data_IF_966627647611
#
_entry.id   IF_966627647611
#
_cell.length_a   1.000
_cell.length_b   1.000
_cell.length_c   1.000
_cell.angle_alpha   90.00
_cell.angle_beta   90.00
_cell.angle_gamma   90.00
#
_symmetry.space_group_name_H-M   'P 1'
#
loop_
_entity.id
_entity.type
_entity.pdbx_description
1 polymer ?
#
# COMPACT_ATOMS: atom_id res chain seq x y z
N UNK A 1 32.72 -16.02 10.77
CA UNK A 1 32.35 -16.02 9.24
C UNK A 1 31.04 -15.93 9.50
N UNK A 2 30.14 -16.09 10.33
CA UNK A 2 28.86 -16.05 10.26
C UNK A 2 28.53 -14.10 10.39
N UNK A 3 29.16 -13.37 11.69
CA UNK A 3 29.23 -12.28 11.26
C UNK A 3 29.81 -11.21 10.29
N UNK A 4 30.28 -11.84 9.76
CA UNK A 4 31.15 -11.06 8.79
C UNK A 4 30.22 -11.10 7.31
N UNK A 5 29.14 -11.78 7.17
CA UNK A 5 28.25 -11.71 6.03
C UNK A 5 26.94 -11.30 6.93
N UNK A 6 26.87 -11.04 7.87
CA UNK A 6 25.59 -10.02 8.52
C UNK A 6 26.21 -8.72 8.32
N UNK A 7 27.35 -8.07 8.40
CA UNK A 7 27.53 -6.82 8.36
C UNK A 7 27.16 -6.59 7.21
N UNK A 8 27.81 -7.83 6.08
CA UNK A 8 27.48 -7.06 4.38
C UNK A 8 26.22 -7.05 3.85
N UNK A 9 25.18 -7.75 4.32
CA UNK A 9 23.63 -7.07 4.38
C UNK A 9 23.19 -6.19 4.58
N UNK A 10 23.64 -5.99 6.15
CA UNK A 10 23.54 -4.37 6.77
C UNK A 10 23.70 -3.25 5.86
N UNK A 11 25.15 -3.17 5.51
CA UNK A 11 26.15 -2.62 5.00
C UNK A 11 25.21 -2.07 3.43
N UNK A 12 25.01 -2.92 2.77
CA UNK A 12 24.24 -2.68 1.53
C UNK A 12 22.69 -2.56 2.00
N UNK A 13 21.89 -2.70 2.90
CA UNK A 13 20.96 -2.54 3.05
C UNK A 13 21.00 -1.02 2.95
N UNK A 14 21.38 -0.36 4.18
CA UNK A 14 22.18 1.02 4.65
C UNK A 14 22.52 1.97 3.41
N UNK A 15 23.13 1.47 2.38
CA UNK A 15 23.52 2.33 1.43
C UNK A 15 22.53 2.37 0.42
N UNK A 16 20.97 1.05 0.23
CA UNK A 16 19.93 1.03 -0.40
C UNK A 16 18.57 1.95 0.06
N UNK A 17 18.85 2.14 1.39
CA UNK A 17 18.14 3.34 1.68
C UNK A 17 18.61 4.41 1.75
N UNK A 18 20.04 5.11 2.02
CA UNK A 18 20.34 5.96 1.90
C UNK A 18 20.27 7.00 0.46
N UNK A 19 20.37 5.88 -0.71
CA UNK A 19 19.77 6.11 -2.17
C UNK A 19 18.86 6.03 -2.53
N UNK A 20 18.00 5.60 -1.96
CA UNK A 20 16.46 6.00 -2.03
C UNK A 20 16.00 7.16 -1.27
N UNK A 21 16.24 7.52 -0.43
CA UNK A 21 16.21 9.04 0.40
C UNK A 21 17.00 10.06 -0.92
N UNK A 22 18.23 9.48 -0.67
CA UNK A 22 19.03 10.96 -1.57
C UNK A 22 17.62 11.22 -2.88
N UNK A 23 17.58 10.07 -3.63
CA UNK A 23 16.92 9.96 -5.17
C UNK A 23 15.14 10.81 -4.53
N UNK A 24 14.95 10.50 -3.86
CA UNK A 24 13.94 11.43 -3.26
C UNK A 24 13.62 12.58 -3.17
N UNK A 25 15.24 13.60 -2.68
CA UNK A 25 15.22 14.59 -2.14
C UNK A 25 15.20 14.84 -0.72
N UNK A 26 15.14 13.52 0.37
CA UNK A 26 14.68 13.53 1.33
C UNK A 26 16.19 13.41 2.31
N UNK A 27 16.03 13.14 3.12
CA UNK A 27 17.33 13.03 4.55
C UNK A 27 16.63 12.21 5.37
N UNK A 28 18.02 11.66 6.17
CA UNK A 28 17.47 10.69 6.86
C UNK A 28 16.72 10.88 8.30
N UNK A 29 16.09 12.13 8.65
CA UNK A 29 15.61 12.90 9.08
C UNK A 29 14.05 12.67 9.08
N UNK A 30 13.71 12.81 7.65
CA UNK A 30 12.11 11.98 6.64
C UNK A 30 12.31 10.86 7.87
N UNK A 31 12.76 9.74 8.48
CA UNK A 31 12.90 8.57 8.87
C UNK A 31 12.34 8.82 10.66
N UNK A 32 12.87 9.84 11.05
CA UNK A 32 12.83 10.44 11.99
C UNK A 32 10.90 10.82 12.39
N UNK A 33 11.02 11.92 11.28
CA UNK A 33 9.27 12.32 11.20
C UNK A 33 8.51 11.25 11.16
N UNK A 34 8.84 9.90 10.19
CA UNK A 34 7.85 8.65 10.30
C UNK A 34 7.91 8.29 11.48
N UNK A 35 8.78 7.88 12.09
CA UNK A 35 8.73 7.51 13.69
C UNK A 35 8.16 8.39 14.73
N UNK A 36 7.97 9.28 14.89
CA UNK A 36 7.34 10.33 15.14
C UNK A 36 5.68 10.54 15.32
N UNK A 37 5.47 10.31 13.40
CA UNK A 37 4.05 9.82 13.48
C UNK A 37 3.50 8.81 14.00
N UNK A 38 4.75 7.76 13.45
CA UNK A 38 4.10 6.39 14.51
C UNK A 38 3.90 5.91 15.66
N UNK A 39 4.85 6.25 16.45
CA UNK A 39 4.63 6.86 17.88
C UNK A 39 3.14 7.67 18.39
N UNK A 40 2.93 8.69 17.65
CA UNK A 40 1.50 9.68 17.99
C UNK A 40 0.59 8.63 17.40
N UNK A 41 0.49 7.85 16.47
CA UNK A 41 -0.57 7.04 16.30
C UNK A 41 -0.40 5.96 17.01
N UNK A 42 0.12 5.07 17.98
CA UNK A 42 0.08 4.24 18.57
C UNK A 42 -0.04 4.80 20.08
N UNK A 43 0.00 6.25 20.36
CA UNK A 43 -0.57 6.55 21.46
C UNK A 43 -1.71 6.90 21.93
N UNK A 44 -2.66 7.19 20.60
CA UNK A 44 -3.66 8.30 20.56
C UNK A 44 -4.69 7.08 20.44
N UNK A 45 -5.09 5.55 20.44
CA UNK A 45 -6.16 4.64 20.68
C UNK A 45 -7.38 4.84 19.51
N UNK A 46 -6.61 5.69 18.52
CA UNK A 46 -7.65 5.54 17.36
C UNK A 46 -7.35 4.69 16.58
N UNK A 47 -8.46 4.38 15.89
CA UNK A 47 -8.55 3.05 14.65
C UNK A 47 -7.67 4.27 13.74
N UNK A 48 -7.04 3.22 13.17
CA UNK A 48 -5.65 3.23 12.02
C UNK A 48 -6.54 4.00 10.64
N UNK A 49 -7.61 4.07 10.42
CA UNK A 49 -8.30 4.05 9.21
C UNK A 49 -9.00 5.91 9.33
N UNK A 50 -8.98 6.47 10.48
CA UNK A 50 -8.78 7.47 10.89
C UNK A 50 -7.73 8.33 10.62
N UNK A 51 -6.53 7.75 10.62
CA UNK A 51 -5.47 8.74 10.30
C UNK A 51 -5.37 9.20 9.13
N UNK A 52 -4.54 10.25 8.91
CA UNK A 52 -3.97 11.11 7.89
C UNK A 52 -3.13 9.61 6.66
N UNK A 53 -2.36 9.18 7.32
CA UNK A 53 -1.51 8.37 6.85
C UNK A 53 -2.21 6.78 6.26
N UNK A 54 -3.80 6.65 6.35
CA UNK A 54 -4.44 5.79 5.94
C UNK A 54 -5.03 6.23 4.62
N UNK A 55 -5.14 7.37 4.22
CA UNK A 55 -5.51 8.03 2.74
C UNK A 55 -5.35 7.75 1.75
N UNK A 56 -3.74 6.97 1.34
CA UNK A 56 -3.10 6.45 0.19
C UNK A 56 -3.97 5.10 0.03
N UNK A 57 -4.04 4.30 1.37
CA UNK A 57 -4.45 3.02 1.34
C UNK A 57 -5.87 3.35 1.07
N UNK A 58 -6.65 4.29 1.76
CA UNK A 58 -8.45 4.32 1.41
C UNK A 58 -8.33 4.60 -0.60
N UNK A 59 -7.46 5.74 -0.87
CA UNK A 59 -7.95 5.78 -2.25
C UNK A 59 -7.79 4.51 -2.60
N UNK A 60 -6.70 3.54 -2.38
CA UNK A 60 -6.38 2.69 -3.56
C UNK A 60 -7.22 1.69 -3.24
N UNK A 61 -8.34 1.37 -2.18
CA UNK A 61 -9.08 0.68 -2.14
C UNK A 61 -10.34 1.11 -2.51
N UNK A 62 -10.81 2.34 -2.63
CA UNK A 62 -11.78 2.89 -3.54
C UNK A 62 -11.73 3.02 -4.90
N UNK A 63 -10.58 3.12 -5.22
CA UNK A 63 -10.75 2.68 -6.35
C UNK A 63 -10.44 1.30 -7.35
N UNK A 64 -10.27 0.47 -6.10
CA UNK A 64 -10.39 -1.34 -6.86
C UNK A 64 -11.73 -1.79 -6.84
N UNK A 65 -12.83 -1.33 -5.58
CA UNK A 65 -13.79 -1.01 -5.35
C UNK A 65 -15.03 -0.65 -6.89
N UNK A 66 -14.08 0.63 -7.23
CA UNK A 66 -15.32 1.39 -8.05
C UNK A 66 -14.95 0.34 -9.66
N UNK A 67 -13.70 0.16 -9.73
CA UNK A 67 -13.27 -0.70 -10.74
C UNK A 67 -14.40 -1.85 -10.86
N UNK A 68 -14.48 -2.79 -10.20
CA UNK A 68 -15.07 -3.90 -10.38
C UNK A 68 -16.15 -3.66 -9.95
N UNK A 69 -17.09 -2.86 -9.08
CA UNK A 69 -18.57 -2.57 -9.39
C UNK A 69 -18.90 -1.96 -10.69
N UNK A 70 -18.39 -1.12 -11.48
CA UNK A 70 -18.48 -0.49 -12.62
C UNK A 70 -18.61 -1.82 -13.35
N UNK A 71 -17.26 -2.56 -13.71
CA UNK A 71 -17.05 -3.91 -14.63
C UNK A 71 -18.08 -5.00 -14.24
N UNK A 72 -18.56 -5.25 -13.18
CA UNK A 72 -19.44 -6.35 -13.02
C UNK A 72 -20.98 -5.55 -13.16
N UNK A 73 -21.43 -4.41 -13.19
CA UNK A 73 -22.46 -3.99 -13.41
C UNK A 73 -22.75 -3.93 -15.06
N UNK A 74 -21.58 -3.10 -15.80
CA UNK A 74 -21.73 -3.14 -17.47
C UNK A 74 -21.70 -4.59 -18.21
N UNK A 75 -21.10 -5.16 -17.48
CA UNK A 75 -20.69 -7.04 -18.17
C UNK A 75 -22.96 -7.50 -17.42
N UNK A 76 -23.23 -7.39 -16.25
CA UNK A 76 -24.27 -7.56 -16.25
C UNK A 76 -25.39 -7.21 -17.05
N UNK A 77 -25.04 -5.62 -17.87
CA UNK A 77 -26.70 -5.37 -18.64
C UNK A 77 -26.67 -5.99 -19.94
N UNK A 78 -25.39 -6.30 -19.97
CA UNK A 78 -25.14 -7.50 -21.67
C UNK A 78 -25.78 -8.85 -21.45
N UNK A 79 -26.00 -9.36 -20.25
CA UNK A 79 -26.47 -11.12 -20.02
C UNK A 79 -27.82 -10.83 -20.62
N UNK A 80 -27.66 -12.14 -21.25
CA UNK A 80 -28.96 -12.98 -21.91
C UNK A 80 -29.99 -12.97 -20.65
N UNK A 81 -31.15 -13.01 -20.81
CA UNK A 81 -32.44 -14.09 -19.55
C UNK A 81 -32.13 -14.98 -19.37
N UNK A 82 -31.30 -16.10 -19.90
CA UNK A 82 -30.85 -17.56 -19.81
C UNK A 82 -29.74 -17.03 -18.37
N UNK A 83 -28.41 -16.31 -18.80
CA UNK A 83 -27.47 -16.11 -18.10
C UNK A 83 -27.92 -15.29 -16.75
N UNK A 84 -28.35 -14.42 -16.71
CA UNK A 84 -29.22 -13.26 -15.88
C UNK A 84 -30.13 -14.69 -14.98
N UNK A 85 -30.61 -15.40 -15.34
CA UNK A 85 -31.42 -16.38 -14.16
C UNK A 85 -30.21 -17.40 -14.08
N UNK A 86 -29.00 -17.35 -14.26
CA UNK A 86 -27.87 -18.44 -13.70
C UNK A 86 -26.94 -17.42 -12.90
N UNK A 87 -27.05 -16.39 -13.44
CA UNK A 87 -25.56 -15.31 -12.60
C UNK A 87 -25.61 -14.69 -12.02
N UNK A 88 -27.21 -13.59 -12.22
CA UNK A 88 -27.83 -12.81 -11.70
C UNK A 88 -27.59 -12.97 -10.08
N UNK A 89 -27.66 -13.73 -9.48
CA UNK A 89 -27.88 -13.85 -8.24
C UNK A 89 -26.84 -13.93 -7.43
N UNK A 90 -25.68 -14.35 -8.09
CA UNK A 90 -24.32 -14.32 -8.06
C UNK A 90 -23.52 -12.76 -8.43
N UNK A 91 -23.86 -12.07 -9.39
CA UNK A 91 -23.43 -10.68 -9.63
C UNK A 91 -24.10 -9.99 -8.24
N UNK A 92 -25.18 -10.16 -8.15
CA UNK A 92 -26.03 -9.64 -6.69
C UNK A 92 -24.98 -9.61 -5.56
N UNK A 93 -24.51 -11.14 -5.20
CA UNK A 93 -24.03 -11.23 -4.16
C UNK A 93 -22.92 -10.38 -4.03
N UNK A 94 -22.11 -10.64 -5.32
CA UNK A 94 -20.92 -9.79 -5.12
C UNK A 94 -20.94 -8.71 -5.36
N UNK A 95 -22.13 -7.72 -6.12
CA UNK A 95 -22.15 -6.13 -5.73
C UNK A 95 -22.31 -6.07 -3.81
N UNK A 96 -23.03 -6.70 -4.05
CA UNK A 96 -23.40 -6.30 -2.19
C UNK A 96 -22.16 -6.98 -1.45
N UNK A 97 -21.10 -7.28 -1.47
CA UNK A 97 -19.66 -7.73 -0.89
C UNK A 97 -19.09 -7.04 -1.19
N UNK A 98 -18.75 -6.22 -2.45
CA UNK A 98 -18.15 -4.75 -2.16
C UNK A 98 -18.71 -3.85 -1.90
N UNK A 99 -20.26 -3.53 -1.73
CA UNK A 99 -20.96 -2.57 -0.94
C UNK A 99 -20.85 -2.54 0.75
N UNK A 100 -20.71 -3.87 0.97
CA UNK A 100 -19.96 -4.11 2.18
C UNK A 100 -18.77 -3.14 2.58
N UNK A 101 -17.95 -3.55 1.70
CA UNK A 101 -16.48 -3.18 1.87
C UNK A 101 -16.53 -1.80 1.84
N UNK A 102 -16.97 -1.40 0.83
CA UNK A 102 -17.19 0.12 0.85
C UNK A 102 -17.95 1.29 2.19
N UNK A 103 -18.66 0.73 2.61
CA UNK A 103 -19.68 1.01 3.96
C UNK A 103 -18.84 0.86 4.69
N UNK A 104 -17.93 -0.48 5.23
CA UNK A 104 -17.12 0.05 6.17
C UNK A 104 -15.93 0.33 6.09
N UNK A 105 -15.39 0.81 5.27
CA UNK A 105 -14.33 1.76 4.57
C UNK A 105 -14.95 3.40 4.94
N UNK A 106 -16.22 3.83 4.19
CA UNK A 106 -16.72 4.88 4.84
C UNK A 106 -17.02 5.54 6.29
N UNK A 107 -17.08 4.70 7.08
CA UNK A 107 -16.90 4.18 8.88
C UNK A 107 -15.58 4.46 8.73
N UNK A 108 -14.56 4.40 8.48
CA UNK A 108 -13.23 4.53 9.00
C UNK A 108 -13.04 3.74 10.20
N UNK A 109 -13.58 2.19 10.04
CA UNK A 109 -13.00 0.98 11.11
C UNK A 109 -12.13 0.30 10.55
N UNK A 110 -10.96 -0.05 10.67
CA UNK A 110 -9.85 -0.86 10.48
C UNK A 110 -10.96 -2.31 10.79
N UNK A 111 -11.22 -2.52 11.34
CA UNK A 111 -11.36 -4.12 11.73
C UNK A 111 -12.84 -3.87 11.03
N UNK A 112 -13.76 -3.22 10.98
CA UNK A 112 -15.11 -3.04 9.91
C UNK A 112 -14.15 -3.41 8.12
N UNK A 113 -13.39 -3.24 8.19
CA UNK A 113 -12.56 -3.50 6.65
C UNK A 113 -12.44 -4.90 6.04
N UNK A 114 -11.70 -4.93 7.40
CA UNK A 114 -10.99 -6.46 7.43
C UNK A 114 -12.24 -7.17 7.56
N UNK A 115 -12.97 -7.04 8.45
CA UNK A 115 -14.29 -8.54 8.73
C UNK A 115 -14.86 -8.39 7.07
N UNK A 116 -15.23 -6.80 6.46
CA UNK A 116 -15.94 -7.36 5.16
C UNK A 116 -15.27 -7.78 4.78
N UNK A 117 -13.83 -7.73 3.99
CA UNK A 117 -12.77 -8.43 3.32
C UNK A 117 -12.74 -9.86 3.30
N UNK A 118 -12.98 -10.02 4.75
CA UNK A 118 -12.92 -11.63 4.64
C UNK A 118 -14.12 -12.35 4.76
N UNK A 119 -15.52 -11.80 4.75
CA UNK A 119 -16.60 -12.09 4.19
C UNK A 119 -17.13 -12.17 3.21
N UNK A 120 -16.37 -13.13 1.99
CA UNK A 120 -16.56 -13.11 0.62
C UNK A 120 -17.71 -14.30 0.35
N UNK A 121 -18.92 -14.37 1.13
CA UNK A 121 -19.84 -15.34 1.03
C UNK A 121 -20.22 -15.31 -0.24
N UNK A 122 -19.46 -15.81 -1.37
CA UNK A 122 -19.96 -15.59 -2.70
C UNK A 122 -20.65 -17.07 -3.09
N UNK A 123 -22.20 -17.00 -3.64
CA UNK A 123 -22.26 -18.06 -4.07
C UNK A 123 -21.68 -19.31 -4.90
N UNK A 124 -21.86 -20.19 -4.87
CA UNK A 124 -21.25 -20.86 -6.31
C UNK A 124 -21.63 -20.68 -7.60
N UNK A 125 -21.36 -20.44 -8.45
CA UNK A 125 -21.68 -20.39 -9.73
C UNK A 125 -22.13 -21.21 -10.72
N UNK A 126 -23.55 -21.29 -11.17
CA UNK A 126 -24.36 -22.15 -11.83
C UNK A 126 -23.93 -22.79 -12.96
N UNK A 127 -23.72 -23.89 -13.82
CA UNK A 127 -23.32 -24.04 -14.37
C UNK A 127 -23.78 -23.80 -15.77
N UNK A 128 -23.20 -23.10 -16.86
CA UNK A 128 -23.75 -22.94 -18.04
C UNK A 128 -23.03 -23.98 -19.03
N UNK A 129 -24.14 -24.19 -19.79
CA UNK A 129 -23.37 -25.46 -20.86
C UNK A 129 -23.02 -24.72 -22.19
N UNK A 130 -21.73 -25.50 -22.45
CA UNK A 130 -20.76 -24.69 -23.42
C UNK A 130 -21.42 -24.20 -24.81
N UNK A 131 -22.42 -24.51 -25.21
CA UNK A 131 -23.19 -24.12 -26.44
C UNK A 131 -24.56 -22.54 -25.86
N UNK A 132 -24.23 -22.83 -24.87
CA UNK A 132 -25.41 -21.34 -24.28
C UNK A 132 -24.40 -20.32 -23.49
N UNK A 133 -23.32 -20.67 -23.65
CA UNK A 133 -21.96 -19.61 -22.88
C UNK A 133 -22.04 -18.44 -24.07
N UNK A 134 -21.90 -17.67 -23.45
CA UNK A 134 -21.67 -15.99 -23.82
C UNK A 134 -20.29 -15.54 -23.68
N UNK A 135 -20.20 -13.85 -24.21
CA UNK A 135 -18.79 -13.46 -24.03
C UNK A 135 -19.21 -12.74 -22.70
N UNK A 136 -20.32 -12.32 -21.95
CA UNK A 136 -20.68 -11.66 -21.17
C UNK A 136 -20.36 -12.56 -19.99
N UNK A 137 -20.99 -14.01 -19.96
CA UNK A 137 -21.13 -15.00 -18.99
C UNK A 137 -19.31 -15.79 -18.74
N UNK A 138 -18.87 -15.46 -19.89
CA UNK A 138 -17.03 -15.73 -19.35
C UNK A 138 -16.73 -14.34 -18.74
N UNK A 139 -16.57 -13.05 -19.66
CA UNK A 139 -16.23 -12.22 -18.59
C UNK A 139 -16.67 -11.70 -17.04
N UNK A 140 -17.75 -11.95 -16.89
CA UNK A 140 -17.97 -12.36 -15.41
C UNK A 140 -18.11 -12.86 -14.66
N UNK A 141 -17.25 -14.38 -15.14
CA UNK A 141 -16.45 -15.39 -14.57
C UNK A 141 -15.22 -15.27 -14.56
N UNK A 142 -14.95 -14.00 -15.20
CA UNK A 142 -13.07 -13.56 -15.09
C UNK A 142 -13.20 -12.91 -14.12
N UNK A 143 -14.06 -11.55 -14.23
CA UNK A 143 -14.17 -10.58 -13.18
C UNK A 143 -14.24 -10.95 -12.12
N UNK A 144 -15.29 -11.96 -11.26
CA UNK A 144 -15.21 -12.26 -10.46
C UNK A 144 -14.50 -13.15 -9.52
N UNK A 145 -13.24 -13.94 -10.83
CA UNK A 145 -12.32 -14.67 -10.10
C UNK A 145 -11.18 -13.74 -9.74
N UNK A 146 -10.98 -12.74 -10.88
CA UNK A 146 -9.94 -11.66 -10.42
C UNK A 146 -10.29 -10.82 -9.49
N UNK A 147 -11.52 -10.37 -8.84
CA UNK A 147 -12.05 -9.57 -7.92
C UNK A 147 -11.94 -10.15 -6.49
N UNK A 148 -12.27 -11.27 -6.48
CA UNK A 148 -11.47 -12.44 -5.67
C UNK A 148 -10.35 -12.40 -4.94
N UNK A 149 -9.05 -13.34 -5.98
CA UNK A 149 -8.17 -12.89 -6.05
C UNK A 149 -7.47 -11.26 -5.42
N UNK A 150 -8.37 -10.19 -6.29
CA UNK A 150 -7.45 -9.03 -5.90
C UNK A 150 -7.59 -8.72 -3.76
N UNK A 151 -9.11 -9.05 -3.65
CA UNK A 151 -9.06 -8.47 -2.27
C UNK A 151 -8.71 -9.46 -1.29
N UNK A 152 -8.49 -10.99 -1.73
CA UNK A 152 -8.14 -12.04 -1.29
C UNK A 152 -6.83 -11.10 -0.60
N UNK A 153 -5.67 -10.95 -1.82
CA UNK A 153 -4.11 -10.26 -2.06
C UNK A 153 -4.12 -9.05 -0.85
N UNK A 154 -5.19 -8.07 -1.28
CA UNK A 154 -5.06 -6.84 -0.45
C UNK A 154 -5.25 -7.40 0.86
N UNK A 155 -6.30 -7.88 1.67
CA UNK A 155 -6.42 -8.17 2.67
C UNK A 155 -4.86 -9.44 3.34
N UNK A 156 -4.48 -10.35 2.79
CA UNK A 156 -3.59 -10.68 3.52
C UNK A 156 -2.05 -9.78 3.04
N UNK A 157 -1.78 -8.52 2.64
CA UNK A 157 -0.95 -7.65 2.18
C UNK A 157 -0.78 -6.48 3.37
N UNK A 158 -2.55 -6.42 3.49
CA UNK A 158 -2.73 -4.87 4.48
C UNK A 158 -3.44 -5.23 5.49
N UNK A 159 -3.98 -6.53 5.87
CA UNK A 159 -4.67 -6.62 7.36
C UNK A 159 -4.12 -7.71 7.97
N UNK A 160 -2.95 -7.80 7.52
CA UNK A 160 -1.81 -8.80 8.72
C UNK A 160 -2.06 -8.84 9.84
N UNK A 161 -2.40 -7.48 10.65
CA UNK A 161 -2.56 -7.56 12.04
C UNK A 161 -4.02 -7.46 12.61
N UNK A 162 -4.30 -7.97 13.90
CA UNK A 162 -5.13 -7.92 15.05
C UNK A 162 -5.20 -6.40 14.99
N UNK A 163 -6.12 -5.80 15.20
CA UNK A 163 -6.37 -4.01 15.66
C UNK A 163 -5.70 -4.07 17.18
N UNK A 164 -5.88 -4.71 17.76
CA UNK A 164 -4.83 -4.71 18.99
C UNK A 164 -3.77 -5.15 19.01
N UNK A 165 -3.23 -5.45 18.21
CA UNK A 165 -1.81 -5.33 17.76
C UNK A 165 -1.11 -4.16 17.31
N UNK A 166 -2.13 -3.50 16.72
CA UNK A 166 -1.24 -2.34 15.64
C UNK A 166 -0.37 -1.21 16.86
N UNK A 167 -0.89 -0.86 17.92
CA UNK A 167 -0.14 -0.16 18.60
C UNK A 167 1.32 -0.40 19.02
N UNK A 168 1.35 -1.85 19.31
CA UNK A 168 2.46 -2.46 19.72
C UNK A 168 3.36 -2.33 18.31
N UNK A 169 2.64 -3.02 17.03
CA UNK A 169 3.52 -2.68 16.02
C UNK A 169 4.23 -1.37 15.61
N UNK A 170 3.56 -0.30 15.83
CA UNK A 170 3.82 1.17 15.40
C UNK A 170 4.74 1.95 16.69
N UNK A 171 4.41 1.70 17.88
CA UNK A 171 5.78 1.49 18.55
C UNK A 171 6.83 0.89 18.47
N UNK A 172 6.85 -0.42 17.66
CA UNK A 172 8.30 -1.42 17.75
C UNK A 172 8.90 -0.79 15.95
N UNK A 173 8.01 -0.26 14.94
CA UNK A 173 8.05 -0.05 14.08
C UNK A 173 8.94 1.35 13.95
N UNK A 174 8.21 2.40 14.70
CA UNK A 174 9.16 3.84 15.26
C UNK A 174 10.73 3.31 15.83
N UNK A 175 10.56 2.89 16.99
CA UNK A 175 11.85 2.47 17.38
C UNK A 175 13.02 2.71 16.47
N UNK A 176 12.62 1.40 15.80
CA UNK A 176 13.47 0.91 14.51
C UNK A 176 13.75 2.22 13.20
N UNK A 177 12.82 3.15 13.66
CA UNK A 177 12.91 3.49 12.28
C UNK A 177 13.86 5.07 13.35
N UNK A 178 13.55 5.39 14.33
CA UNK A 178 14.60 6.14 14.84
C UNK A 178 15.77 5.41 15.01
N UNK A 179 16.05 4.32 15.01
CA UNK A 179 17.72 4.08 15.36
C UNK A 179 18.11 4.15 14.13
N UNK A 180 17.17 4.13 13.32
CA UNK A 180 17.84 3.63 11.71
C UNK A 180 18.45 4.71 10.70
N UNK A 181 17.51 6.11 10.80
CA UNK A 181 17.78 7.55 11.01
C UNK A 181 19.25 7.94 11.85
N UNK A 182 18.94 7.63 12.85
CA UNK A 182 20.70 7.78 13.89
C UNK A 182 21.83 7.32 13.08
N UNK A 183 21.45 5.83 12.81
CA UNK A 183 22.92 5.34 11.82
C UNK A 183 22.85 5.85 11.01
N UNK A 184 22.16 5.95 9.75
CA UNK A 184 22.30 7.18 8.33
C UNK A 184 22.99 8.44 8.49
N UNK A 185 22.26 8.89 9.57
CA UNK A 185 22.72 10.34 9.57
C UNK A 185 24.53 10.38 10.67
N UNK A 186 24.89 9.18 10.85
CA UNK A 186 26.07 9.09 11.18
C UNK A 186 27.20 8.75 9.89
N UNK A 187 26.44 7.91 8.97
CA UNK A 187 27.37 6.99 8.09
C UNK A 187 27.18 8.25 7.11
N UNK A 188 26.08 9.30 6.79
CA UNK A 188 25.84 10.01 5.66
C UNK A 188 27.06 11.30 6.18
N UNK A 189 27.51 12.02 7.21
CA UNK A 189 28.20 12.78 7.84
C UNK A 189 29.38 12.78 7.66
N UNK A 190 30.15 10.86 8.33
CA UNK A 190 30.92 10.39 7.92
C UNK A 190 31.59 10.44 6.51
N UNK A 191 30.42 9.97 5.61
CA UNK A 191 30.62 9.63 4.35
C UNK A 191 30.94 11.31 3.61
N UNK A 192 30.08 12.11 3.78
CA UNK A 192 30.41 13.43 3.67
C UNK A 192 31.72 13.99 3.91
N UNK A 193 31.87 13.69 5.27
CA UNK A 193 33.99 14.68 5.51
C UNK A 193 35.40 13.81 5.05
N UNK A 194 34.75 12.03 4.54
CA UNK A 194 35.79 11.61 3.85
C UNK A 194 35.85 12.47 2.41
N UNK A 195 34.46 12.54 1.56
CA UNK A 195 34.43 13.35 0.39
C UNK A 195 35.34 14.67 0.23
N UNK A 196 34.98 15.15 1.44
CA UNK A 196 35.27 16.84 1.78
C UNK A 196 36.73 16.60 1.57
N UNK A 197 37.49 15.93 2.45
CA UNK A 197 38.93 15.65 2.68
C UNK A 197 39.61 15.18 1.67
N UNK A 198 38.94 14.34 0.32
CA UNK A 198 39.86 13.96 -0.54
C UNK A 198 39.41 14.91 -2.08
N UNK A 199 38.53 15.78 -1.63
CA UNK A 199 38.04 16.40 -2.39
C UNK A 199 37.31 16.18 -4.18
N UNK A 200 36.66 14.91 -3.08
CA UNK A 200 35.76 14.07 -4.41
C UNK A 200 34.20 14.28 -4.68
N UNK A 201 33.63 14.20 -5.72
CA UNK A 201 32.03 14.32 -5.79
C UNK A 201 31.73 12.90 -6.51
N UNK A 202 30.42 12.41 -6.04
CA UNK A 202 30.00 11.59 -6.58
C UNK A 202 28.75 11.81 -7.67
N UNK A 203 28.34 10.84 -7.98
CA UNK A 203 26.72 10.80 -8.91
C UNK A 203 25.70 11.35 -8.07
N UNK A 204 25.92 11.13 -6.92
CA UNK A 204 24.61 11.24 -5.94
C UNK A 204 24.67 12.90 -5.25
N UNK A 205 26.23 13.36 -5.61
CA UNK A 205 25.47 14.66 -5.24
C UNK A 205 25.83 15.52 -6.17
N UNK A 206 25.58 15.19 -7.46
CA UNK A 206 25.47 15.72 -8.45
C UNK A 206 23.86 15.96 -8.33
N UNK A 207 23.55 14.74 -8.35
CA UNK A 207 21.67 14.67 -8.00
C UNK A 207 20.84 15.30 -6.76
N UNK A 208 21.74 15.29 -6.41
CA UNK A 208 21.58 16.13 -4.79
C UNK A 208 21.61 17.63 -5.22
N UNK A 209 22.58 18.20 -6.07
CA UNK A 209 22.51 19.58 -6.16
C UNK A 209 21.62 20.20 -7.18
N UNK A 210 21.49 19.10 -8.12
CA UNK A 210 20.62 19.29 -9.47
C UNK A 210 18.91 19.00 -8.43
N UNK A 211 18.55 18.23 -7.63
CA UNK A 211 17.32 18.62 -7.10
C UNK A 211 17.28 19.60 -6.19
N UNK A 212 18.53 20.28 -5.40
CA UNK A 212 18.36 21.69 -4.50
C UNK A 212 18.32 23.00 -5.48
N UNK A 213 18.75 22.68 -6.82
CA UNK A 213 18.31 23.88 -7.87
C UNK A 213 17.10 24.03 -8.27
N UNK A 214 16.01 22.64 -8.71
CA UNK A 214 15.12 22.55 -9.48
C UNK A 214 14.34 22.67 -8.15
N UNK A 215 13.89 22.72 -7.10
CA UNK A 215 12.92 22.32 -6.05
C UNK A 215 13.64 22.96 -4.70
N UNK A 216 12.62 23.88 -4.08
CA UNK A 216 12.39 24.38 -3.30
C UNK A 216 12.24 23.50 -1.55
N UNK A 217 12.55 23.67 -0.75
CA UNK A 217 12.31 22.59 0.61
C UNK A 217 10.93 21.88 0.61
N UNK A 218 9.96 22.52 -0.10
CA UNK A 218 8.89 21.57 0.25
C UNK A 218 8.68 21.01 -0.70
N UNK A 219 9.17 20.52 -1.83
CA UNK A 219 9.56 19.72 -3.28
C UNK A 219 9.10 20.23 -4.67
N UNK A 220 8.36 21.58 -4.26
CA UNK A 220 7.87 22.52 -4.93
C UNK A 220 9.42 23.18 -6.68
N UNK A 221 8.86 22.96 -8.13
CA UNK A 221 9.65 23.60 -8.50
C UNK A 221 9.82 25.27 -8.03
N UNK A 222 11.35 25.46 -8.51
CA UNK A 222 12.16 27.01 -8.01
C UNK A 222 11.90 27.50 -9.48
N UNK A 223 11.14 28.87 -9.60
CA UNK A 223 11.58 29.57 -10.69
C UNK A 223 13.17 29.53 -11.16
N UNK A 224 13.24 29.03 -12.41
CA UNK A 224 14.92 29.00 -12.97
C UNK A 224 14.72 30.43 -14.16
#
# INVERSE_FOLDING_TARGET
AKATKDTDVLDKTLLEIDRALSSAGKTPDTLAEYAATLSATADCGADFFRLPQSEPLKTRLTAVLAHFCMAITETRMAFTPEVETKYGPSADAFLDWLHRIETALAGDSYTAVRDALSDSRLPRLATIQSKNATLESLRFKELRNEGKKAFETLRQSLFVFEPAQIPAVCTRTAALLTALAAVLSAYTERYRTKKRAKGLLDYGDLESFALALFLDGDGNPTPV
#
